data_IF_628469799653
#
_entry.id   IF_628469799653
#
_cell.length_a   1.000
_cell.length_b   1.000
_cell.length_c   1.000
_cell.angle_alpha   90.00
_cell.angle_beta   90.00
_cell.angle_gamma   90.00
#
_symmetry.space_group_name_H-M   'P 1'
#
loop_
_entity.id
_entity.type
_entity.pdbx_description
1 polymer ?
#
# COMPACT_ATOMS: atom_id res chain seq x y z
N UNK A 1 20.68 -2.27 -34.25
CA UNK A 1 20.19 -1.47 -32.57
C UNK A 1 19.37 0.13 -33.34
N UNK A 2 19.48 0.73 -34.25
CA UNK A 2 19.10 1.85 -35.10
C UNK A 2 17.67 1.75 -35.14
N UNK A 3 17.08 0.39 -35.28
CA UNK A 3 15.72 0.11 -35.69
C UNK A 3 14.83 0.37 -34.47
N UNK A 4 14.42 0.47 -33.37
CA UNK A 4 13.84 1.24 -32.44
C UNK A 4 13.73 2.54 -31.95
N UNK A 5 15.08 2.75 -32.15
CA UNK A 5 15.18 4.10 -31.87
C UNK A 5 14.42 5.53 -33.22
N UNK A 6 14.30 5.32 -33.96
CA UNK A 6 13.99 5.62 -35.08
C UNK A 6 12.38 5.56 -35.06
N UNK A 7 12.04 4.63 -34.36
CA UNK A 7 10.73 4.35 -34.58
C UNK A 7 9.88 5.29 -33.57
N UNK A 8 10.56 5.46 -32.61
CA UNK A 8 10.59 6.41 -30.93
C UNK A 8 10.42 7.77 -31.49
N UNK A 9 11.54 8.36 -32.25
CA UNK A 9 11.78 9.63 -32.73
C UNK A 9 10.53 9.94 -33.41
N UNK A 10 9.90 9.04 -34.08
CA UNK A 10 8.52 9.28 -35.06
C UNK A 10 7.17 8.94 -34.07
N UNK A 11 7.15 8.15 -32.71
CA UNK A 11 6.51 8.78 -32.19
C UNK A 11 6.37 10.10 -31.52
N UNK A 12 7.78 10.56 -30.92
CA UNK A 12 7.86 11.53 -30.28
C UNK A 12 7.50 13.08 -31.21
N UNK A 13 8.02 12.80 -32.45
CA UNK A 13 7.33 13.79 -33.74
C UNK A 13 5.88 13.97 -33.88
N UNK A 14 5.22 12.76 -33.46
CA UNK A 14 4.08 12.48 -33.57
C UNK A 14 2.85 13.59 -32.56
N UNK A 15 3.59 12.61 -31.15
CA UNK A 15 3.35 13.35 -29.85
C UNK A 15 3.23 15.11 -29.97
N UNK A 16 4.59 15.68 -30.22
CA UNK A 16 4.92 16.73 -30.27
C UNK A 16 3.30 17.91 -31.01
N UNK A 17 2.86 17.17 -31.71
CA UNK A 17 2.23 17.64 -33.05
C UNK A 17 0.34 17.49 -32.45
N UNK A 18 0.50 16.56 -31.50
CA UNK A 18 -1.04 16.47 -30.75
C UNK A 18 -1.48 17.82 -29.44
N UNK A 19 -2.94 18.08 -30.05
CA UNK A 19 -3.20 18.90 -29.24
C UNK A 19 -4.31 18.18 -28.04
N UNK A 20 -4.10 17.99 -26.75
CA UNK A 20 -5.41 17.56 -26.22
C UNK A 20 -6.60 18.39 -25.89
N UNK A 21 -6.49 19.82 -26.33
CA UNK A 21 -8.27 20.39 -26.16
C UNK A 21 -8.57 20.63 -27.78
N UNK A 22 -7.95 20.29 -28.72
CA UNK A 22 -8.48 20.47 -29.81
C UNK A 22 -8.57 19.45 -31.03
N UNK A 23 -7.91 18.07 -30.63
CA UNK A 23 -7.66 16.87 -31.53
C UNK A 23 -8.41 15.62 -30.69
N UNK A 24 -9.36 14.79 -31.08
CA UNK A 24 -9.64 13.83 -30.69
C UNK A 24 -8.28 12.57 -31.33
N UNK A 25 -8.42 11.92 -30.41
CA UNK A 25 -7.29 10.82 -30.27
C UNK A 25 -7.51 9.98 -31.39
N UNK A 26 -8.50 9.12 -31.20
CA UNK A 26 -8.88 8.40 -32.94
C UNK A 26 -8.30 9.06 -34.31
N UNK A 27 -9.34 10.31 -34.36
CA UNK A 27 -8.91 11.00 -35.54
C UNK A 27 -7.76 11.57 -36.18
N UNK A 28 -6.89 11.81 -34.74
CA UNK A 28 -5.10 11.90 -34.65
C UNK A 28 -4.27 10.91 -35.50
N UNK A 29 -5.30 9.35 -34.59
CA UNK A 29 -4.35 8.42 -34.80
C UNK A 29 -4.72 7.54 -36.23
N UNK A 30 -5.89 7.85 -37.27
CA UNK A 30 -6.40 7.59 -38.16
C UNK A 30 -5.13 8.45 -39.19
N UNK A 31 -5.07 10.22 -38.80
CA UNK A 31 -4.41 10.50 -39.49
C UNK A 31 -2.75 10.46 -39.50
N UNK A 32 -2.08 9.99 -38.13
CA UNK A 32 -0.66 9.61 -38.28
C UNK A 32 -0.17 8.36 -38.90
N UNK A 33 -1.73 6.95 -39.28
CA UNK A 33 -1.62 6.04 -39.66
C UNK A 33 -1.45 6.02 -41.40
N UNK A 34 -2.05 6.90 -42.00
CA UNK A 34 -2.46 7.47 -43.74
C UNK A 34 -1.01 7.98 -43.23
N UNK A 35 -0.29 9.11 -42.63
CA UNK A 35 0.98 9.73 -42.87
C UNK A 35 2.42 8.78 -43.28
N UNK A 36 1.85 7.77 -42.15
CA UNK A 36 3.16 7.10 -41.85
C UNK A 36 3.44 5.58 -42.48
N UNK A 37 2.07 5.39 -43.22
CA UNK A 37 2.22 3.95 -44.46
C UNK A 37 2.40 3.95 -45.50
N UNK A 38 3.22 5.90 -45.85
CA UNK A 38 3.94 5.62 -46.77
C UNK A 38 5.67 5.43 -46.83
N UNK A 39 6.02 5.62 -45.32
CA UNK A 39 7.13 6.11 -45.28
C UNK A 39 7.83 4.72 -44.00
N UNK A 40 7.01 3.84 -43.72
CA UNK A 40 7.67 2.67 -42.60
C UNK A 40 7.46 1.60 -43.32
N UNK A 41 7.65 0.14 -42.91
CA UNK A 41 7.23 -1.06 -43.10
C UNK A 41 6.34 -1.57 -42.48
N UNK A 42 5.64 -2.18 -42.36
CA UNK A 42 4.37 -2.91 -41.46
C UNK A 42 4.36 -3.36 -40.29
N UNK A 43 5.62 -3.88 -40.07
CA UNK A 43 5.36 -3.72 -38.81
C UNK A 43 6.37 -2.84 -37.99
N UNK A 44 6.92 -1.82 -38.47
CA UNK A 44 7.74 -0.75 -37.89
C UNK A 44 6.04 0.34 -37.41
N UNK A 45 5.23 0.15 -38.55
CA UNK A 45 3.94 1.04 -38.71
C UNK A 45 3.04 0.59 -37.36
N UNK A 46 2.98 -0.82 -37.12
CA UNK A 46 1.94 -1.70 -35.97
C UNK A 46 2.88 -0.95 -34.52
N UNK A 47 4.38 -1.70 -34.49
CA UNK A 47 5.09 -0.55 -33.05
C UNK A 47 4.76 0.50 -33.01
N UNK A 48 4.81 2.00 -33.96
CA UNK A 48 4.92 2.91 -33.67
C UNK A 48 3.38 3.32 -33.40
N UNK A 49 2.55 2.59 -34.28
CA UNK A 49 0.88 3.29 -33.67
C UNK A 49 0.73 2.96 -32.44
N UNK A 50 0.92 1.44 -32.05
CA UNK A 50 0.87 0.79 -30.42
C UNK A 50 1.05 1.52 -29.60
N UNK A 51 2.61 2.10 -29.44
CA UNK A 51 2.89 3.10 -28.76
C UNK A 51 1.91 4.08 -28.83
N UNK A 52 2.20 4.76 -29.77
CA UNK A 52 1.05 6.02 -30.05
C UNK A 52 -0.25 6.52 -28.99
N UNK A 53 -0.74 4.78 -29.45
CA UNK A 53 -1.83 4.73 -29.06
C UNK A 53 -2.11 4.70 -27.42
N UNK A 54 -1.78 3.87 -26.96
CA UNK A 54 -1.06 3.77 -25.86
C UNK A 54 -0.57 5.28 -24.63
N UNK A 55 0.20 5.97 -25.39
CA UNK A 55 0.56 7.17 -25.38
C UNK A 55 -0.86 8.41 -24.94
N UNK A 56 -1.58 8.08 -25.78
CA UNK A 56 -2.69 8.76 -25.91
C UNK A 56 -4.01 8.15 -25.17
N UNK A 57 -3.64 7.35 -24.55
CA UNK A 57 -5.11 6.50 -24.34
C UNK A 57 -4.67 7.02 -22.42
N UNK A 58 -3.57 6.32 -22.12
CA UNK A 58 -3.25 6.83 -20.45
C UNK A 58 -2.31 8.28 -20.54
N UNK A 59 -2.36 9.18 -21.23
CA UNK A 59 -2.25 10.29 -21.29
C UNK A 59 -1.84 10.56 -19.89
N UNK A 60 -3.56 11.40 -19.22
CA UNK A 60 -3.41 12.23 -18.02
C UNK A 60 -2.68 11.17 -17.09
N UNK A 61 -2.51 9.97 -16.90
CA UNK A 61 -1.69 8.95 -16.05
C UNK A 61 0.02 9.36 -16.10
N UNK A 62 0.44 9.21 -17.35
CA UNK A 62 1.85 9.63 -18.01
C UNK A 62 2.09 11.02 -17.49
N UNK A 63 1.04 11.82 -17.85
CA UNK A 63 1.35 13.35 -17.37
C UNK A 63 1.76 13.56 -15.96
N UNK A 64 1.08 13.16 -15.12
CA UNK A 64 1.35 12.72 -13.23
C UNK A 64 2.64 12.25 -13.15
N UNK A 65 2.99 10.82 -13.79
CA UNK A 65 4.12 10.82 -13.50
C UNK A 65 5.44 11.46 -14.19
N UNK A 66 5.38 12.32 -15.01
CA UNK A 66 6.45 12.53 -15.91
C UNK A 66 6.54 14.37 -15.43
N UNK A 67 5.35 14.37 -14.91
CA UNK A 67 5.46 15.80 -14.22
C UNK A 67 6.14 15.77 -12.72
N UNK A 68 5.90 14.68 -12.11
CA UNK A 68 6.57 14.15 -11.01
C UNK A 68 8.01 14.18 -11.02
N UNK A 69 8.13 13.45 -12.02
CA UNK A 69 9.82 13.62 -12.14
C UNK A 69 10.60 14.83 -12.48
N UNK A 70 10.01 15.65 -13.51
CA UNK A 70 10.23 17.23 -14.06
C UNK A 70 10.64 18.10 -12.25
N UNK A 71 9.62 17.78 -11.52
CA UNK A 71 9.93 18.46 -10.62
C UNK A 71 10.74 17.67 -9.13
N UNK A 72 10.91 16.78 -9.15
CA UNK A 72 11.90 15.43 -8.41
C UNK A 72 13.15 15.70 -8.68
N UNK A 73 13.52 15.04 -10.25
CA UNK A 73 14.52 14.29 -10.39
C UNK A 73 14.91 14.96 -11.93
N UNK A 74 14.20 15.69 -12.70
CA UNK A 74 14.38 15.94 -13.99
C UNK A 74 15.18 17.03 -14.08
N UNK A 75 16.00 17.88 -13.06
CA UNK A 75 16.72 19.00 -13.66
C UNK A 75 17.51 19.26 -14.40
N UNK A 76 17.98 17.89 -14.90
CA UNK A 76 19.22 17.85 -16.12
C UNK A 76 18.17 17.34 -17.25
N UNK A 77 17.16 17.67 -17.32
CA UNK A 77 16.21 16.83 -18.38
C UNK A 77 15.74 18.69 -18.95
N UNK A 78 15.52 18.63 -20.51
CA UNK A 78 14.88 19.49 -21.35
C UNK A 78 13.57 19.54 -21.25
N UNK A 79 12.58 20.34 -20.65
CA UNK A 79 11.32 20.46 -21.32
C UNK A 79 10.87 19.94 -22.37
N UNK A 80 11.80 20.26 -23.86
CA UNK A 80 11.59 19.78 -25.38
C UNK A 80 11.87 18.13 -25.23
N UNK A 81 12.18 17.37 -24.30
CA UNK A 81 12.14 15.89 -24.23
C UNK A 81 11.53 15.28 -23.47
N UNK A 82 10.35 16.20 -23.27
CA UNK A 82 8.80 15.90 -22.26
C UNK A 82 7.86 14.58 -23.00
N UNK A 83 7.79 14.67 -24.34
CA UNK A 83 7.16 13.20 -25.38
C UNK A 83 8.11 12.19 -25.08
N UNK A 84 10.04 12.22 -24.95
CA UNK A 84 10.93 11.10 -25.23
C UNK A 84 10.24 10.66 -23.55
N UNK A 85 9.79 11.56 -22.57
CA UNK A 85 9.93 10.75 -20.90
C UNK A 85 8.67 10.18 -21.41
N UNK A 86 7.64 10.39 -21.83
CA UNK A 86 6.01 9.94 -21.66
C UNK A 86 6.24 8.55 -22.55
N UNK A 87 7.08 8.85 -23.79
CA UNK A 87 7.12 7.31 -24.41
C UNK A 87 7.65 6.27 -23.17
N UNK A 88 8.38 6.59 -22.99
CA UNK A 88 9.43 6.07 -21.77
C UNK A 88 8.77 5.49 -20.55
N UNK A 89 8.02 6.09 -20.27
CA UNK A 89 7.09 5.67 -19.19
C UNK A 89 6.37 5.13 -19.32
N UNK A 90 5.58 5.09 -20.74
CA UNK A 90 4.44 4.02 -21.02
C UNK A 90 5.32 3.06 -21.27
N UNK A 91 6.27 2.70 -22.07
CA UNK A 91 7.25 0.95 -22.08
C UNK A 91 7.13 1.06 -21.02
N UNK A 92 7.83 1.74 -20.20
CA UNK A 92 8.27 0.80 -18.89
C UNK A 92 7.15 0.61 -17.87
N UNK A 93 6.06 1.01 -17.61
CA UNK A 93 4.81 0.52 -17.02
C UNK A 93 3.53 -0.06 -17.66
N UNK A 94 3.38 0.00 -19.13
CA UNK A 94 2.81 -0.81 -19.69
C UNK A 94 2.95 -1.81 -20.68
N UNK A 95 4.72 -1.76 -21.17
CA UNK A 95 5.10 -2.78 -21.64
C UNK A 95 6.79 -3.54 -21.53
N UNK A 96 6.64 -3.59 -20.44
CA UNK A 96 7.81 -4.20 -19.95
C UNK A 96 7.61 -5.83 -19.78
N UNK A 97 6.65 -6.54 -19.52
CA UNK A 97 6.26 -8.08 -19.84
C UNK A 97 6.44 -8.13 -21.25
N UNK A 98 5.89 -7.68 -21.98
CA UNK A 98 5.78 -8.17 -23.44
C UNK A 98 7.81 -7.73 -24.41
N UNK A 99 7.93 -6.36 -24.09
CA UNK A 99 8.98 -6.11 -24.76
C UNK A 99 10.24 -6.78 -24.14
N UNK A 100 10.62 -7.01 -23.01
CA UNK A 100 11.39 -7.39 -22.07
C UNK A 100 12.08 -6.27 -21.90
N UNK A 101 13.43 -6.61 -20.87
CA UNK A 101 14.26 -5.38 -20.17
C UNK A 101 15.11 -5.45 -20.79
N UNK A 102 15.94 -6.40 -21.80
CA UNK A 102 17.18 -6.44 -22.78
C UNK A 102 16.58 -5.69 -23.55
N UNK A 103 15.42 -5.76 -24.28
CA UNK A 103 15.02 -4.57 -25.70
C UNK A 103 14.48 -2.76 -24.76
N UNK A 104 14.24 -2.76 -23.80
CA UNK A 104 14.04 -2.17 -23.40
C UNK A 104 15.06 -0.99 -23.12
N UNK A 105 16.16 -1.51 -22.89
CA UNK A 105 17.37 -1.16 -21.97
C UNK A 105 18.82 -0.66 -23.78
N UNK A 106 18.09 -0.83 -24.63
CA UNK A 106 18.46 -1.76 -26.17
C UNK A 106 17.91 -0.32 -26.92
N UNK A 107 17.01 0.47 -26.35
CA UNK A 107 15.62 1.04 -26.85
C UNK A 107 16.26 2.58 -26.08
N UNK A 108 16.75 2.49 -24.87
CA UNK A 108 17.10 3.61 -23.99
C UNK A 108 18.31 3.62 -24.77
N UNK A 109 19.05 3.12 -24.55
CA UNK A 109 20.47 3.58 -25.19
C UNK A 109 20.48 3.98 -26.28
N UNK A 110 19.64 3.45 -27.30
CA UNK A 110 19.67 4.07 -28.91
C UNK A 110 19.23 5.62 -29.08
N UNK A 111 18.68 6.23 -27.90
CA UNK A 111 18.11 7.68 -27.48
C UNK A 111 19.80 8.25 -27.61
N UNK A 112 19.58 9.57 -28.63
CA UNK A 112 20.88 10.77 -28.44
C UNK A 112 21.23 11.14 -26.48
N UNK A 113 22.29 10.54 -26.49
CA UNK A 113 23.43 10.92 -25.37
C UNK A 113 23.10 12.05 -24.44
N UNK A 114 22.44 13.27 -25.25
CA UNK A 114 21.94 14.41 -24.70
C UNK A 114 20.89 14.63 -23.98
N UNK A 115 19.57 13.57 -24.29
CA UNK A 115 18.27 13.28 -24.02
C UNK A 115 18.03 12.28 -23.13
N UNK A 116 18.80 11.34 -22.67
CA UNK A 116 19.11 10.63 -21.10
C UNK A 116 19.49 11.62 -20.59
N UNK A 117 18.59 11.81 -19.17
CA UNK A 117 19.13 11.97 -17.80
C UNK A 117 20.89 11.58 -17.74
N UNK A 118 21.59 11.97 -17.75
CA UNK A 118 22.85 11.42 -17.49
C UNK A 118 22.51 10.91 -15.73
N UNK A 119 22.83 9.83 -15.45
CA UNK A 119 23.56 9.55 -14.41
C UNK A 119 24.76 10.94 -13.74
N UNK A 120 25.20 11.29 -12.47
CA UNK A 120 25.90 12.56 -12.48
C UNK A 120 27.19 11.81 -12.43
N UNK A 121 27.72 11.38 -13.32
CA UNK A 121 29.01 10.99 -13.94
C UNK A 121 29.39 12.23 -14.70
N UNK A 122 29.61 13.47 -14.05
CA UNK A 122 30.70 14.35 -14.86
C UNK A 122 32.02 13.38 -14.34
N UNK A 123 32.74 13.72 -15.44
CA UNK A 123 33.87 12.71 -16.00
C UNK A 123 35.14 13.31 -14.57
N UNK A 124 34.87 12.15 -13.29
CA UNK A 124 35.48 12.33 -12.46
C UNK A 124 37.02 11.89 -12.89
N UNK A 125 37.75 13.32 -12.53
CA UNK A 125 39.59 12.97 -12.84
C UNK A 125 39.75 12.52 -11.67
N UNK A 126 40.01 11.25 -12.06
CA UNK A 126 40.42 9.57 -11.28
C UNK A 126 41.87 10.33 -10.10
N UNK A 127 41.97 11.27 -9.44
CA UNK A 127 42.40 11.34 -8.84
C UNK A 127 42.47 10.79 -7.19
N UNK A 128 43.56 9.99 -6.67
CA UNK A 128 43.21 9.48 -5.47
C UNK A 128 42.70 9.99 -4.36
N UNK A 129 42.77 11.47 -4.20
CA UNK A 129 41.74 12.42 -3.52
C UNK A 129 40.27 11.97 -3.77
N UNK A 130 40.25 12.12 -5.33
CA UNK A 130 38.64 12.21 -5.78
C UNK A 130 38.03 10.82 -5.25
N UNK A 131 38.64 9.90 -5.84
CA UNK A 131 38.13 8.21 -5.56
C UNK A 131 37.70 8.40 -3.66
N UNK A 132 38.51 9.02 -2.70
CA UNK A 132 38.09 8.79 -1.38
C UNK A 132 37.13 9.85 -1.20
N UNK A 133 37.00 10.92 -1.66
CA UNK A 133 35.99 11.68 -1.52
C UNK A 133 34.54 11.27 -1.73
N UNK A 134 34.35 10.73 -3.13
CA UNK A 134 33.31 9.92 -3.95
C UNK A 134 33.22 8.58 -2.87
N UNK A 135 33.91 7.89 -2.33
CA UNK A 135 33.87 6.93 -0.94
C UNK A 135 33.52 7.09 -0.02
N UNK A 136 33.71 8.44 0.34
CA UNK A 136 33.20 8.99 2.16
C UNK A 136 31.79 9.35 1.87
N UNK A 137 31.32 9.81 0.36
CA UNK A 137 30.12 10.36 -0.17
C UNK A 137 29.12 9.45 0.06
N UNK A 138 29.52 8.09 -0.51
CA UNK A 138 28.75 6.69 -0.33
C UNK A 138 28.51 6.16 0.93
N UNK A 139 29.43 5.87 1.77
CA UNK A 139 29.26 5.41 3.38
C UNK A 139 28.63 6.90 3.86
N UNK A 140 28.70 8.17 4.09
CA UNK A 140 27.89 8.88 4.41
C UNK A 140 25.88 8.51 4.20
N UNK A 141 25.93 8.42 3.18
CA UNK A 141 24.39 7.63 2.27
C UNK A 141 24.27 6.40 2.84
N UNK A 142 24.69 5.64 2.59
CA UNK A 142 24.78 4.22 3.41
C UNK A 142 23.75 4.25 4.96
N UNK A 143 25.10 4.98 5.84
CA UNK A 143 24.42 5.64 6.50
C UNK A 143 23.07 6.09 7.29
N UNK A 144 23.07 7.00 6.27
CA UNK A 144 21.28 7.46 6.25
C UNK A 144 20.63 6.54 5.48
N UNK A 145 20.71 5.98 4.94
CA UNK A 145 19.62 4.49 4.35
C UNK A 145 19.59 3.93 5.73
N UNK A 146 20.52 3.28 6.14
CA UNK A 146 20.66 2.56 7.48
C UNK A 146 19.80 2.62 8.50
N UNK A 147 20.13 4.24 8.80
CA UNK A 147 19.48 4.80 10.33
C UNK A 147 18.04 4.90 9.76
N UNK A 148 18.13 4.80 8.26
CA UNK A 148 15.98 4.95 7.83
C UNK A 148 15.60 3.96 7.86
N UNK A 149 16.29 3.23 7.52
CA UNK A 149 15.50 1.33 7.71
C UNK A 149 15.36 1.41 9.43
N UNK A 150 16.46 1.28 10.20
CA UNK A 150 16.43 1.32 11.61
C UNK A 150 15.18 2.24 12.21
N UNK A 151 14.46 3.02 12.22
CA UNK A 151 13.51 3.65 12.33
C UNK A 151 12.10 3.44 12.04
N UNK A 152 12.32 2.96 10.55
CA UNK A 152 11.21 2.17 10.06
C UNK A 152 10.61 0.60 10.81
N UNK A 153 11.88 0.61 11.33
CA UNK A 153 12.15 -1.19 11.61
C UNK A 153 11.51 -1.05 13.34
N UNK A 154 11.75 0.47 14.53
CA UNK A 154 11.02 0.68 15.37
C UNK A 154 9.72 0.92 15.29
N UNK A 155 9.30 1.64 14.14
CA UNK A 155 7.98 1.94 13.80
C UNK A 155 7.29 0.64 13.24
N UNK A 156 7.74 -0.41 12.81
CA UNK A 156 7.00 -1.92 12.86
C UNK A 156 6.87 -2.24 14.19
N UNK A 157 6.50 -1.50 15.23
CA UNK A 157 6.32 -2.23 16.07
C UNK A 157 6.13 -3.96 16.03
N UNK A 158 6.16 -4.66 17.01
CA UNK A 158 6.14 -6.12 17.29
C UNK A 158 4.71 -6.23 17.93
N UNK A 159 3.53 -6.12 17.64
CA UNK A 159 1.96 -6.83 17.75
C UNK A 159 2.14 -8.13 19.23
N UNK A 160 2.98 -8.62 19.71
CA UNK A 160 3.29 -10.01 20.40
C UNK A 160 2.84 -9.82 21.43
N UNK A 161 3.26 -8.75 21.87
CA UNK A 161 2.90 -8.16 23.46
C UNK A 161 1.25 -7.99 23.29
N UNK A 162 0.95 -7.24 22.82
CA UNK A 162 -0.46 -6.67 22.67
C UNK A 162 -1.36 -8.01 22.43
N UNK A 163 -1.31 -8.73 21.39
CA UNK A 163 -1.70 -10.21 21.32
C UNK A 163 -1.86 -11.41 22.75
N UNK A 164 -0.63 -11.37 23.31
CA UNK A 164 -0.72 -11.68 24.58
C UNK A 164 -1.56 -11.55 25.62
N UNK A 165 -1.14 -10.09 25.95
CA UNK A 165 -2.26 -9.43 26.75
C UNK A 165 -4.16 -9.86 26.32
N UNK A 166 -3.84 -9.48 25.12
CA UNK A 166 -5.57 -9.82 24.22
C UNK A 166 -5.92 -10.91 24.79
N UNK A 167 -5.21 -12.47 24.90
CA UNK A 167 -5.36 -14.11 24.84
C UNK A 167 -5.74 -13.83 26.19
N UNK A 168 -4.60 -13.31 27.55
CA UNK A 168 -5.12 -13.70 28.84
C UNK A 168 -6.30 -12.41 29.02
N UNK A 169 -6.39 -11.91 29.03
CA UNK A 169 -7.73 -11.05 29.16
C UNK A 169 -9.01 -11.77 28.69
N UNK A 170 -8.84 -12.48 27.91
CA UNK A 170 -10.05 -13.20 27.19
C UNK A 170 -10.26 -14.19 28.41
N UNK A 171 -9.06 -15.14 28.41
CA UNK A 171 -9.03 -16.56 29.43
C UNK A 171 -9.65 -15.99 30.60
N UNK A 172 -8.89 -14.51 31.32
CA UNK A 172 -9.43 -14.30 32.58
C UNK A 172 -11.00 -13.83 32.57
N UNK A 173 -11.33 -13.10 31.32
CA UNK A 173 -12.62 -12.55 31.24
C UNK A 173 -14.09 -14.20 31.76
N UNK A 174 -13.53 -14.94 30.54
CA UNK A 174 -14.35 -16.29 30.61
C UNK A 174 -14.40 -17.29 32.14
N UNK A 175 -13.25 -17.32 32.72
CA UNK A 175 -12.95 -18.05 34.11
C UNK A 175 -14.06 -17.19 35.00
N UNK A 176 -13.86 -15.77 35.16
CA UNK A 176 -14.80 -14.83 36.14
C UNK A 176 -16.46 -15.48 35.61
N UNK A 177 -16.78 -15.23 34.13
CA UNK A 177 -17.79 -15.95 33.93
C UNK A 177 -18.53 -17.08 34.53
N UNK A 178 -17.59 -17.75 34.12
CA UNK A 178 -17.94 -19.30 34.75
C UNK A 178 -18.24 -19.34 36.54
N UNK A 179 -16.92 -18.41 36.88
CA UNK A 179 -17.25 -18.42 38.19
C UNK A 179 -18.25 -17.99 38.84
N UNK A 180 -18.70 -16.61 38.41
CA UNK A 180 -19.64 -15.82 38.21
C UNK A 180 -21.14 -16.99 38.21
N UNK A 181 -20.92 -17.88 37.59
CA UNK A 181 -22.25 -18.76 36.62
C UNK A 181 -22.32 -19.76 38.18
N UNK A 182 -21.14 -20.09 38.65
CA UNK A 182 -21.13 -20.98 39.80
C UNK A 182 -22.09 -20.59 40.97
N UNK A 183 -21.26 -19.70 41.24
CA UNK A 183 -21.64 -18.57 42.61
C UNK A 183 -22.94 -18.06 42.60
N UNK A 184 -23.65 -17.92 41.75
CA UNK A 184 -25.37 -17.56 41.28
C UNK A 184 -26.43 -19.05 41.61
N UNK A 185 -25.18 -20.26 40.93
CA UNK A 185 -26.20 -21.36 41.30
C UNK A 185 -26.11 -21.86 42.73
N UNK A 186 -24.85 -21.60 43.30
CA UNK A 186 -24.90 -22.13 44.87
C UNK A 186 -25.83 -21.07 45.69
N UNK A 187 -25.76 -19.42 45.33
CA UNK A 187 -26.34 -18.75 46.16
C UNK A 187 -28.17 -18.95 46.04
N UNK A 188 -27.94 -20.05 44.70
CA UNK A 188 -29.94 -20.17 44.43
C UNK A 188 -30.11 -21.41 45.52
N UNK A 189 -29.03 -22.51 45.26
CA UNK A 189 -29.67 -23.67 46.56
C UNK A 189 -29.26 -22.92 47.78
N UNK A 190 -28.40 -22.26 48.47
CA UNK A 190 -28.54 -21.44 49.59
C UNK A 190 -29.84 -21.03 50.01
N UNK A 191 -30.18 -19.91 49.40
CA UNK A 191 -31.49 -19.31 49.68
C UNK A 191 -32.75 -20.24 49.54
N UNK A 192 -32.99 -21.32 48.66
CA UNK A 192 -33.81 -22.50 48.82
C UNK A 192 -33.38 -23.36 50.55
N UNK A 193 -33.45 -23.59 50.66
CA UNK A 193 -32.50 -24.28 51.52
C UNK A 193 -33.07 -23.02 52.95
N UNK A 194 -32.55 -21.98 53.02
CA UNK A 194 -32.39 -21.06 54.19
C UNK A 194 -34.01 -20.62 53.97
N UNK A 195 -35.37 -20.50 53.02
CA UNK A 195 -36.51 -20.74 52.58
C UNK A 195 -36.91 -21.45 53.34
N UNK A 196 -36.98 -22.71 53.14
CA UNK A 196 -36.95 -24.26 53.97
C UNK A 196 -37.00 -23.97 55.14
N UNK A 197 -35.76 -23.67 55.98
CA UNK A 197 -35.70 -23.74 57.52
C UNK A 197 -36.46 -22.53 57.95
N UNK A 198 -36.40 -21.57 57.46
CA UNK A 198 -37.51 -20.56 57.64
C UNK A 198 -39.08 -20.36 58.00
N UNK A 199 -39.18 -21.21 57.27
CA UNK A 199 -40.64 -22.17 57.34
C UNK A 199 -40.77 -22.86 57.79
N UNK A 200 -39.67 -23.85 58.70
CA UNK A 200 -39.99 -24.42 59.52
C UNK A 200 -39.84 -24.17 60.68
N UNK A 201 -39.36 -23.22 61.57
CA UNK A 201 -38.89 -21.92 62.28
C UNK A 201 -40.56 -21.45 62.55
N UNK A 202 -40.94 -21.05 61.81
CA UNK A 202 -42.15 -19.89 61.72
C UNK A 202 -43.27 -20.98 62.13
N UNK A 203 -43.36 -22.51 61.59
CA UNK A 203 -44.26 -23.60 61.87
C UNK A 203 -43.87 -23.78 63.20
N UNK A 204 -42.87 -23.98 63.71
CA UNK A 204 -42.53 -24.20 65.29
C UNK A 204 -42.87 -23.45 66.25
N UNK A 205 -42.60 -22.10 65.97
CA UNK A 205 -42.77 -20.66 66.90
C UNK A 205 -44.83 -20.86 66.66
N UNK A 206 -45.25 -20.70 65.59
CA UNK A 206 -46.62 -21.03 65.89
C UNK A 206 -47.00 -21.88 66.81
N UNK A 207 -46.82 -23.11 66.61
CA UNK A 207 -47.28 -24.31 67.13
C UNK A 207 -47.26 -24.23 69.09
N UNK A 208 -45.70 -23.48 69.32
CA UNK A 208 -45.35 -22.78 70.39
C UNK A 208 -46.07 -21.88 71.22
N UNK A 209 -46.69 -21.06 69.94
CA UNK A 209 -47.77 -20.05 70.72
C UNK A 209 -48.93 -20.75 70.61
N UNK A 210 -49.60 -21.93 70.15
CA UNK A 210 -50.92 -22.01 70.45
C UNK A 210 -51.00 -23.73 71.43
N UNK A 211 -49.66 -23.61 71.54
CA UNK A 211 -49.79 -24.47 72.85
C UNK A 211 -49.38 -23.49 74.08
N UNK A 212 -48.90 -22.57 74.28
CA UNK A 212 -49.28 -21.32 75.47
C UNK A 212 -50.35 -21.08 75.65
N UNK A 213 -51.26 -20.71 74.53
CA UNK A 213 -52.43 -20.49 74.37
C UNK A 213 -53.41 -21.64 75.32
N UNK A 214 -53.32 -22.44 75.07
CA UNK A 214 -54.25 -24.21 75.27
C UNK A 214 -53.95 -23.87 76.48
N UNK A 215 -52.78 -23.78 77.73
CA UNK A 215 -51.94 -24.09 79.02
C UNK A 215 -53.14 -22.93 79.48
N UNK A 216 -53.06 -21.59 78.94
CA UNK A 216 -53.49 -20.37 79.41
C UNK A 216 -54.76 -20.48 79.46
N UNK A 217 -55.70 -21.29 78.75
CA UNK A 217 -57.02 -21.13 78.61
C UNK A 217 -57.44 -22.38 79.38
N UNK A 218 -56.83 -23.63 79.98
CA UNK A 218 -56.79 -24.80 80.56
C UNK A 218 -56.51 -23.76 82.33
N UNK A 219 -55.99 -23.26 82.25
CA UNK A 219 -55.75 -22.44 83.53
C UNK A 219 -57.01 -21.70 84.37
N UNK A 220 -58.00 -21.45 83.14
CA UNK A 220 -58.89 -19.99 83.40
C UNK A 220 -59.74 -20.46 83.74
N UNK A 221 -60.21 -22.15 83.56
CA UNK A 221 -61.53 -22.91 83.74
C UNK A 221 -61.17 -23.38 85.31
#
# INVERSE_FOLDING_TARGET
>A
MAYYGKCIEIVIEQLDKFKPDKDNPEQFLERASASLQQVLSTQKLAFVLEVLSGCLEYRKLLTIVVDAFYVRDGYLCLWADYSLFQVICYLAMFQMDELGFQLFCSIIKSQPVGKTCKPNNLPVKLNTATILREGALYQRQVEKELQRVDKLVDGAGDFSEFLEWQKKMQAKDLEEQLAAGECRRLQGKLSHEEAILARQNLRQENKQKADQKKEEVMYIV
#
